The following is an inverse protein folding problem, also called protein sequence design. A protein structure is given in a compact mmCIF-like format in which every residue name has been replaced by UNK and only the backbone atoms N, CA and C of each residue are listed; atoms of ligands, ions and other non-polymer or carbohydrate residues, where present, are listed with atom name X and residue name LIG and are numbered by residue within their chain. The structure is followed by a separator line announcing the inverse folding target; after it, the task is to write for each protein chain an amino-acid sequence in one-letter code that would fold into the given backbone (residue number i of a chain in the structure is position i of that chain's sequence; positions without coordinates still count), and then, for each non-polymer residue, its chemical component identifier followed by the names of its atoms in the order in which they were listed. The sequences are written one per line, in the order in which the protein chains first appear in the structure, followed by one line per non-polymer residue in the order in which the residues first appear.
data_IF_062816868329
#
_entry.id   IF_062816868329
#
_cell.length_a   1.000
_cell.length_b   1.000
_cell.length_c   1.000
_cell.angle_alpha   90.00
_cell.angle_beta   90.00
_cell.angle_gamma   90.00
#
_symmetry.space_group_name_H-M   'P 1'
#
loop_
_entity.id
_entity.type
_entity.pdbx_description
1 polymer ?
#
# COMPACT_ATOMS: atom_id res chain seq x y z
N UNK A 1 3.29 19.78 26.55
CA UNK A 1 3.64 18.93 25.99
C UNK A 1 2.89 17.74 25.51
N UNK A 2 1.94 17.34 25.51
CA UNK A 2 0.63 16.96 24.56
C UNK A 2 0.44 17.52 23.61
N UNK A 3 0.61 18.69 23.11
CA UNK A 3 0.20 19.47 21.44
C UNK A 3 1.54 19.86 20.77
N UNK A 4 2.99 19.60 21.62
CA UNK A 4 3.98 19.82 21.10
C UNK A 4 4.70 18.45 20.68
N UNK A 5 4.13 17.00 21.04
CA UNK A 5 4.23 15.70 20.81
C UNK A 5 3.62 15.67 18.70
N UNK A 6 2.05 16.81 18.55
CA UNK A 6 1.53 16.38 17.77
C UNK A 6 1.73 17.00 16.86
N UNK A 7 3.00 18.56 16.94
CA UNK A 7 3.19 19.28 16.13
C UNK A 7 4.49 18.57 15.64
N UNK A 8 5.10 17.67 16.73
CA UNK A 8 6.41 17.02 15.79
C UNK A 8 6.02 16.18 14.98
N UNK A 9 4.79 15.24 14.87
CA UNK A 9 4.53 14.53 14.88
C UNK A 9 4.03 14.66 13.36
N UNK A 10 3.01 15.67 13.19
CA UNK A 10 2.75 16.34 12.22
C UNK A 10 4.02 16.71 11.07
N UNK A 11 4.78 17.17 11.39
CA UNK A 11 6.26 17.82 11.31
C UNK A 11 7.19 16.32 10.49
N UNK A 12 7.03 15.47 11.21
CA UNK A 12 7.74 14.15 11.07
C UNK A 12 6.96 13.17 9.67
N UNK A 13 5.39 14.29 9.48
CA UNK A 13 4.54 13.00 8.54
C UNK A 13 4.72 13.87 7.47
N UNK A 14 5.13 15.28 7.22
CA UNK A 14 5.21 15.96 6.64
C UNK A 14 7.01 15.87 5.91
N UNK A 15 7.33 15.96 6.63
CA UNK A 15 9.22 15.38 6.26
C UNK A 15 8.92 13.79 5.28
N UNK A 16 8.46 13.01 5.74
CA UNK A 16 8.16 11.83 5.35
C UNK A 16 7.48 11.47 4.02
N UNK A 17 6.16 12.59 4.00
CA UNK A 17 6.08 12.78 2.68
C UNK A 17 6.22 13.30 1.74
N UNK A 18 7.28 14.83 1.88
CA UNK A 18 8.65 15.05 1.36
C UNK A 18 9.53 14.36 0.66
N UNK A 19 9.99 13.35 1.97
CA UNK A 19 10.86 12.36 1.20
C UNK A 19 10.40 11.38 0.69
N UNK A 20 9.83 10.94 0.28
CA UNK A 20 9.05 9.40 -0.53
C UNK A 20 8.74 10.38 -2.10
N UNK A 21 8.69 11.29 -2.42
CA UNK A 21 8.82 11.74 -4.06
C UNK A 21 9.61 12.50 -4.49
N UNK A 22 10.90 12.41 -3.87
CA UNK A 22 11.75 13.39 -4.98
C UNK A 22 13.03 12.16 -5.55
N UNK A 23 12.79 12.07 -6.51
CA UNK A 23 14.15 11.31 -7.43
C UNK A 23 15.12 12.05 -6.88
N UNK A 24 16.16 10.76 -6.81
CA UNK A 24 17.82 11.74 -5.97
C UNK A 24 18.49 12.60 -7.02
N UNK A 25 18.61 13.71 -6.07
CA UNK A 25 19.76 14.73 -6.88
C UNK A 25 20.29 14.63 -8.11
N UNK A 26 21.41 13.00 -8.22
CA UNK A 26 21.88 12.67 -8.98
C UNK A 26 21.18 12.27 -10.69
N UNK A 27 20.08 11.89 -10.24
CA UNK A 27 19.06 11.53 -11.46
C UNK A 27 18.77 12.91 -11.97
N UNK A 28 18.38 14.14 -11.81
CA UNK A 28 18.44 15.42 -12.57
C UNK A 28 19.95 16.51 -12.82
N UNK A 29 20.99 16.21 -12.52
CA UNK A 29 22.49 16.48 -12.57
C UNK A 29 22.27 16.10 -14.47
N UNK A 30 23.19 17.19 -15.30
CA UNK A 30 23.63 17.03 -16.63
C UNK A 30 24.64 16.21 -15.95
N UNK A 31 24.91 15.15 -17.22
CA UNK A 31 25.67 14.15 -17.47
C UNK A 31 27.07 14.70 -17.64
N UNK A 32 28.35 15.04 -17.11
CA UNK A 32 29.55 15.08 -17.20
C UNK A 32 30.05 14.03 -17.70
N UNK A 33 29.81 14.25 -19.50
CA UNK A 33 30.45 13.41 -20.71
C UNK A 33 32.10 13.76 -21.01
N UNK A 34 32.28 14.16 -20.65
CA UNK A 34 33.85 14.91 -20.68
C UNK A 34 34.82 13.38 -20.30
N UNK A 35 35.33 12.74 -21.13
CA UNK A 35 36.34 11.38 -21.07
C UNK A 35 36.64 11.46 -20.22
N UNK A 36 36.72 12.73 -19.27
CA UNK A 36 38.11 12.72 -17.93
C UNK A 36 39.62 12.92 -18.51
N UNK A 37 40.19 12.32 -17.46
CA UNK A 37 41.85 12.85 -17.29
C UNK A 37 42.56 11.42 -17.39
N UNK A 38 42.17 10.62 -16.98
CA UNK A 38 42.85 9.06 -16.65
C UNK A 38 42.84 8.30 -17.76
N UNK A 39 43.73 7.27 -17.66
CA UNK A 39 44.23 6.46 -19.14
C UNK A 39 43.43 5.45 -18.91
N UNK A 40 42.14 4.44 -18.15
CA UNK A 40 41.34 3.59 -18.12
C UNK A 40 40.49 4.17 -18.42
N UNK A 41 39.74 4.13 -20.14
CA UNK A 41 38.48 4.21 -20.19
C UNK A 41 37.49 3.32 -20.13
N UNK A 42 36.67 3.04 -18.99
CA UNK A 42 35.43 2.22 -18.90
C UNK A 42 34.35 3.38 -20.14
N UNK A 43 33.32 2.30 -19.99
CA UNK A 43 31.87 2.29 -20.28
C UNK A 43 30.79 2.37 -19.18
N UNK A 44 30.10 3.57 -18.62
CA UNK A 44 29.04 3.58 -17.75
C UNK A 44 28.12 4.27 -18.57
N UNK A 45 27.06 4.17 -17.81
CA UNK A 45 25.28 4.46 -17.70
C UNK A 45 25.55 5.71 -16.85
N UNK A 46 24.69 6.64 -17.82
CA UNK A 46 24.16 8.14 -17.25
C UNK A 46 22.60 8.48 -17.67
N UNK A 47 22.11 8.28 -17.07
CA UNK A 47 20.51 8.82 -17.07
C UNK A 47 19.79 10.23 -17.24
N UNK A 48 19.09 9.88 -18.83
CA UNK A 48 18.89 11.30 -19.06
C UNK A 48 17.82 11.47 -18.41
N UNK A 49 17.05 12.52 -17.99
CA UNK A 49 16.12 12.86 -17.50
C UNK A 49 14.80 13.11 -18.58
N UNK A 50 15.18 13.74 -19.82
CA UNK A 50 13.92 14.16 -20.74
C UNK A 50 13.30 13.41 -21.38
N UNK A 51 14.57 11.65 -21.70
CA UNK A 51 14.20 10.51 -22.40
C UNK A 51 13.46 9.57 -21.31
N UNK A 52 13.86 10.04 -19.82
CA UNK A 52 13.72 8.83 -18.59
C UNK A 52 14.27 7.56 -19.29
N UNK A 53 15.80 7.46 -19.49
CA UNK A 53 16.25 6.49 -19.97
C UNK A 53 17.82 6.48 -19.67
N UNK A 54 18.58 4.82 -19.99
CA UNK A 54 19.86 5.34 -19.46
C UNK A 54 20.61 4.68 -20.85
N UNK A 55 21.86 6.06 -20.69
CA UNK A 55 22.61 5.97 -22.29
C UNK A 55 24.16 5.49 -21.56
N UNK A 56 25.06 5.08 -22.53
CA UNK A 56 26.26 4.59 -22.70
C UNK A 56 27.32 5.60 -22.41
N UNK A 57 28.35 6.29 -22.01
CA UNK A 57 29.21 7.03 -22.17
C UNK A 57 30.53 6.33 -21.56
N UNK A 58 31.44 7.03 -21.85
CA UNK A 58 32.83 6.84 -21.93
C UNK A 58 33.26 7.49 -20.84
N UNK A 59 34.16 6.86 -19.72
CA UNK A 59 35.14 7.86 -18.61
C UNK A 59 35.80 7.30 -18.40
N UNK A 60 37.19 7.88 -18.07
CA UNK A 60 37.98 7.89 -18.03
C UNK A 60 38.92 8.06 -16.47
N UNK A 61 37.83 8.24 -15.41
CA UNK A 61 38.32 7.27 -14.30
C UNK A 61 38.42 8.84 -13.41
N UNK A 62 38.35 9.98 -13.63
CA UNK A 62 39.09 11.25 -12.74
C UNK A 62 37.60 12.08 -13.05
N UNK A 63 37.39 12.98 -12.24
CA UNK A 63 36.25 13.78 -12.40
C UNK A 63 35.03 13.56 -12.30
N UNK A 64 33.74 14.24 -12.68
CA UNK A 64 32.86 13.90 -13.14
C UNK A 64 31.59 14.26 -12.09
N UNK A 65 30.05 13.90 -12.00
CA UNK A 65 29.77 13.63 -10.98
C UNK A 65 28.36 12.67 -10.57
N UNK A 66 27.31 12.47 -10.15
CA UNK A 66 27.04 11.31 -9.63
C UNK A 66 25.85 10.35 -10.33
N UNK A 67 25.41 10.55 -11.56
CA UNK A 67 24.71 10.52 -12.64
C UNK A 67 25.90 9.61 -13.00
N UNK A 68 26.24 8.30 -12.80
CA UNK A 68 26.90 7.75 -13.09
C UNK A 68 26.99 6.09 -12.65
N UNK A 69 26.51 5.15 -13.52
CA UNK A 69 26.00 3.86 -13.02
C UNK A 69 26.83 3.03 -13.73
N UNK A 70 26.75 1.84 -13.49
CA UNK A 70 27.72 0.38 -13.62
C UNK A 70 26.99 -0.38 -14.95
N UNK A 71 25.93 -0.56 -14.83
CA UNK A 71 24.36 -0.85 -15.45
C UNK A 71 23.78 -0.27 -15.74
N UNK A 72 23.01 -0.27 -16.96
CA UNK A 72 21.39 -0.22 -16.88
C UNK A 72 20.79 -0.13 -16.11
N UNK A 73 20.62 -1.07 -15.55
CA UNK A 73 19.69 -1.86 -14.78
C UNK A 73 19.25 -0.99 -13.42
N UNK A 74 20.88 -0.90 -12.99
CA UNK A 74 21.03 -0.06 -12.14
C UNK A 74 20.69 1.28 -11.95
N UNK A 75 21.10 2.29 -13.17
CA UNK A 75 20.73 3.59 -13.63
C UNK A 75 19.00 3.63 -13.62
N UNK A 76 18.71 2.53 -14.67
CA UNK A 76 16.81 2.73 -14.16
C UNK A 76 16.49 2.36 -12.51
N UNK A 77 17.03 1.54 -12.28
CA UNK A 77 16.15 1.30 -10.77
C UNK A 77 16.61 2.62 -9.93
N UNK A 78 17.42 3.68 -10.15
CA UNK A 78 17.95 4.50 -9.13
C UNK A 78 17.33 5.62 -9.29
N UNK A 79 16.95 5.75 -10.64
CA UNK A 79 16.68 7.20 -11.51
C UNK A 79 14.78 7.08 -11.61
N UNK A 80 14.37 6.17 -12.60
CA UNK A 80 13.34 5.85 -13.53
C UNK A 80 12.10 4.95 -12.50
N UNK A 81 10.67 5.65 -12.16
CA UNK A 81 9.83 5.25 -11.97
C UNK A 81 9.38 4.03 -12.45
N UNK A 82 9.40 3.96 -13.86
CA UNK A 82 9.65 2.54 -14.82
C UNK A 82 10.82 1.37 -14.84
N UNK A 83 11.10 1.56 -13.49
CA UNK A 83 12.08 0.34 -13.23
C UNK A 83 11.42 -1.11 -13.18
N UNK A 84 10.17 -1.06 -12.30
CA UNK A 84 9.85 -2.17 -11.96
C UNK A 84 9.17 -2.86 -13.01
N UNK A 85 8.81 -2.31 -14.00
CA UNK A 85 8.44 -3.04 -15.19
C UNK A 85 9.28 -3.03 -16.30
N UNK A 86 10.21 -2.70 -16.84
CA UNK A 86 11.71 -2.74 -17.08
C UNK A 86 12.63 -3.94 -16.51
N UNK A 87 12.96 -3.62 -15.45
CA UNK A 87 13.70 -4.22 -14.74
C UNK A 87 13.41 -4.87 -12.86
N UNK A 88 12.38 -6.26 -13.45
CA UNK A 88 11.42 -6.06 -12.19
C UNK A 88 12.59 -7.27 -10.92
N UNK A 89 12.60 -6.62 -9.50
CA UNK A 89 13.33 -7.08 -8.86
C UNK A 89 13.13 -8.80 -8.58
N UNK A 90 12.00 -8.91 -8.74
CA UNK A 90 11.79 -10.51 -9.19
C UNK A 90 12.21 -10.84 -10.55
N UNK A 91 13.66 -11.32 -10.97
CA UNK A 91 14.16 -11.64 -12.08
C UNK A 91 13.19 -12.65 -12.63
N UNK A 92 12.68 -13.28 -12.52
CA UNK A 92 11.96 -14.32 -13.42
C UNK A 92 10.71 -13.85 -13.96
N UNK A 93 10.24 -12.46 -13.39
CA UNK A 93 9.07 -11.88 -13.69
C UNK A 93 9.87 -11.06 -15.15
N UNK A 94 11.20 -10.77 -15.42
CA UNK A 94 11.60 -10.04 -16.58
C UNK A 94 11.37 -11.39 -17.68
N UNK A 95 11.24 -12.31 -17.33
CA UNK A 95 11.64 -13.34 -18.70
C UNK A 95 9.81 -13.45 -19.57
N UNK A 96 8.97 -12.83 -18.61
CA UNK A 96 7.52 -12.36 -19.61
C UNK A 96 7.80 -11.14 -20.09
N UNK A 97 8.84 -10.38 -20.76
CA UNK A 97 8.82 -9.09 -21.45
C UNK A 97 9.23 -9.61 -22.46
N UNK A 98 8.82 -8.51 -23.63
CA UNK A 98 9.37 -8.96 -25.09
C UNK A 98 10.75 -8.87 -25.23
N UNK A 99 11.54 -8.96 -25.83
CA UNK A 99 12.83 -8.51 -26.34
C UNK A 99 12.97 -7.28 -26.43
N UNK A 100 13.69 -6.38 -26.16
CA UNK A 100 13.92 -5.08 -27.11
C UNK A 100 15.49 -5.11 -27.40
N UNK A 101 14.96 -4.66 -28.66
CA UNK A 101 16.57 -4.08 -29.70
C UNK A 101 17.07 -2.71 -29.40
N UNK A 102 16.58 -1.98 -28.82
CA UNK A 102 16.97 -0.76 -28.32
C UNK A 102 16.90 0.29 -29.70
N UNK A 103 17.83 1.21 -29.00
CA UNK A 103 17.71 2.38 -29.91
C UNK A 103 19.52 2.99 -30.50
N UNK A 104 20.35 2.45 -29.80
CA UNK A 104 21.85 2.78 -30.45
C UNK A 104 21.73 2.02 -31.79
N UNK A 105 23.08 2.03 -31.80
CA UNK A 105 23.86 1.44 -33.69
C UNK A 105 24.15 0.66 -33.08
N UNK A 106 24.91 -0.25 -32.07
CA UNK A 106 25.21 -1.85 -31.92
C UNK A 106 24.64 -2.65 -32.52
N UNK A 107 25.81 -3.83 -32.25
CA UNK A 107 25.22 -5.18 -32.54
C UNK A 107 25.78 -6.00 -31.65
N UNK A 108 25.34 -6.22 -30.18
CA UNK A 108 25.54 -7.44 -29.76
C UNK A 108 24.75 -8.64 -29.49
N UNK A 109 25.23 -9.76 -29.50
CA UNK A 109 24.08 -10.48 -29.64
C UNK A 109 23.92 -10.44 -27.81
N UNK A 110 22.94 -10.87 -27.43
CA UNK A 110 22.41 -11.44 -26.50
C UNK A 110 21.37 -12.14 -26.36
N UNK A 111 21.16 -13.28 -25.44
CA UNK A 111 19.81 -14.04 -25.02
C UNK A 111 18.74 -13.39 -24.17
N UNK A 112 17.18 -13.79 -24.92
CA UNK A 112 16.27 -13.20 -24.18
C UNK A 112 15.59 -14.51 -24.18
N UNK A 113 14.41 -14.87 -23.47
CA UNK A 113 13.18 -16.19 -22.95
C UNK A 113 12.56 -15.88 -24.17
N UNK A 114 12.03 -16.75 -24.85
CA UNK A 114 10.71 -16.71 -25.90
C UNK A 114 10.00 -17.58 -25.49
N UNK A 115 8.85 -16.79 -24.97
CA UNK A 115 7.41 -17.65 -24.13
C UNK A 115 6.96 -18.75 -25.61
N UNK A 116 7.10 -18.01 -26.53
CA UNK A 116 6.46 -19.27 -27.63
C UNK A 116 7.06 -20.12 -27.79
N UNK A 117 8.58 -20.21 -27.69
CA UNK A 117 9.17 -21.44 -27.60
C UNK A 117 9.94 -22.23 -26.45
N UNK A 118 9.15 -21.48 -25.69
CA UNK A 118 9.33 -21.96 -24.24
C UNK A 118 10.95 -22.34 -24.01
N UNK A 119 12.02 -21.27 -24.46
CA UNK A 119 13.09 -21.81 -24.76
C UNK A 119 14.17 -20.18 -24.36
N UNK A 120 14.73 -20.31 -24.36
CA UNK A 120 16.14 -18.97 -24.48
C UNK A 120 16.89 -18.87 -25.98
N UNK A 121 16.43 -17.41 -26.31
CA UNK A 121 16.85 -17.37 -28.21
C UNK A 121 17.65 -16.20 -27.90
N UNK A 122 18.50 -16.15 -29.21
CA UNK A 122 19.58 -15.46 -29.33
C UNK A 122 18.69 -13.78 -29.97
N UNK A 123 18.96 -12.88 -30.07
CA UNK A 123 19.04 -11.40 -30.70
C UNK A 123 19.77 -10.05 -30.67
N UNK A 124 19.93 -9.76 -31.55
CA UNK A 124 21.27 -8.32 -31.77
C UNK A 124 20.44 -7.17 -30.85
N UNK A 125 21.08 -6.67 -29.60
CA UNK A 125 20.70 -5.46 -29.15
C UNK A 125 21.79 -4.48 -29.48
N UNK A 126 21.28 -3.27 -29.40
CA UNK A 126 22.33 -2.24 -29.99
C UNK A 126 22.86 -1.38 -29.25
N UNK A 127 22.82 -1.51 -27.95
CA UNK A 127 23.98 -1.44 -26.94
C UNK A 127 23.45 -0.35 -25.87
N UNK A 128 22.25 0.39 -26.05
CA UNK A 128 21.85 0.54 -25.25
C UNK A 128 19.96 0.73 -25.01
N UNK A 129 19.35 1.15 -23.83
CA UNK A 129 17.98 0.82 -23.94
C UNK A 129 17.18 -0.76 -23.70
N UNK A 130 16.81 -0.99 -22.90
CA UNK A 130 16.16 -2.26 -23.41
C UNK A 130 15.09 -2.55 -21.85
N UNK A 131 15.20 -4.06 -21.76
CA UNK A 131 14.46 -4.19 -20.44
C UNK A 131 15.53 -5.88 -19.82
N UNK A 132 14.44 -6.18 -18.93
CA UNK A 132 15.23 -7.08 -18.13
C UNK A 132 15.45 -8.57 -18.76
N UNK A 133 14.77 -8.44 -19.37
CA UNK A 133 14.87 -10.05 -20.92
C UNK A 133 15.81 -9.99 -21.48
N UNK A 134 17.18 -9.67 -21.32
CA UNK A 134 18.40 -9.62 -21.53
C UNK A 134 19.69 -10.37 -20.83
N UNK A 135 20.16 -11.34 -21.66
CA UNK A 135 21.10 -11.59 -20.56
C UNK A 135 22.23 -12.45 -21.60
N UNK A 136 23.61 -12.42 -21.12
CA UNK A 136 25.24 -11.96 -21.97
C UNK A 136 25.07 -13.79 -22.34
N UNK A 137 24.45 -14.83 -21.11
CA UNK A 137 24.72 -16.24 -21.58
C UNK A 137 23.56 -17.14 -21.87
N UNK A 138 23.37 -18.31 -22.65
CA UNK A 138 22.40 -18.78 -22.69
C UNK A 138 21.85 -19.66 -20.80
N UNK A 139 23.38 -19.86 -20.94
CA UNK A 139 23.18 -20.05 -19.07
C UNK A 139 22.61 -19.55 -18.13
N UNK A 140 23.34 -17.96 -17.94
CA UNK A 140 22.08 -17.22 -17.24
C UNK A 140 20.88 -17.02 -17.91
N UNK A 141 19.92 -16.98 -19.22
CA UNK A 141 18.97 -17.09 -19.21
C UNK A 141 18.05 -17.69 -18.96
N UNK A 142 18.93 -19.45 -19.12
CA UNK A 142 18.20 -20.64 -19.17
C UNK A 142 17.44 -20.40 -17.39
N UNK A 143 18.95 -20.59 -16.37
CA UNK A 143 18.75 -20.28 -14.88
C UNK A 143 17.84 -19.50 -14.63
N UNK A 144 17.81 -17.94 -14.63
CA UNK A 144 16.39 -17.48 -14.31
C UNK A 144 15.63 -17.46 -14.71
N UNK A 145 15.29 -18.13 -15.87
CA UNK A 145 13.68 -18.34 -16.92
C UNK A 145 12.99 -19.80 -16.49
N UNK A 146 13.96 -20.64 -16.55
CA UNK A 146 13.69 -21.90 -16.12
C UNK A 146 13.04 -22.55 -15.15
N UNK A 147 12.64 -21.47 -14.19
CA UNK A 147 11.62 -21.81 -12.94
C UNK A 147 10.48 -21.16 -13.38
N UNK A 148 10.36 -20.02 -14.18
CA UNK A 148 8.97 -19.16 -14.48
C UNK A 148 8.21 -20.11 -15.27
N UNK A 149 8.06 -21.27 -15.69
CA UNK A 149 7.20 -22.16 -16.60
C UNK A 149 7.02 -23.08 -15.45
N UNK A 150 7.12 -23.31 -14.21
CA UNK A 150 6.54 -23.91 -13.31
C UNK A 150 5.88 -23.50 -12.14
N UNK A 151 5.70 -22.46 -12.10
CA UNK A 151 5.15 -21.28 -11.32
C UNK A 151 4.11 -20.25 -12.03
N UNK A 152 3.68 -20.83 -13.61
CA UNK A 152 3.07 -20.41 -14.21
C UNK A 152 1.55 -20.95 -14.43
N UNK A 153 0.85 -21.60 -12.84
CA UNK A 153 -0.29 -22.18 -12.59
C UNK A 153 -0.40 -22.44 -11.07
N UNK A 154 0.12 -22.07 -10.12
CA UNK A 154 0.07 -21.32 -8.83
C UNK A 154 -0.86 -20.46 -8.72
N UNK A 155 -1.59 -20.35 -8.62
CA UNK A 155 -3.06 -19.22 -7.92
C UNK A 155 -2.40 -19.47 -6.55
N UNK A 156 -1.60 -18.07 -6.56
CA UNK A 156 -1.46 -17.14 -5.80
C UNK A 156 -2.07 -16.47 -5.33
N UNK A 157 -3.26 -16.91 -4.74
CA UNK A 157 -4.40 -15.78 -4.27
C UNK A 157 -3.46 -15.17 -3.43
N UNK A 158 -3.51 -13.95 -3.81
CA UNK A 158 -3.18 -13.02 -2.72
C UNK A 158 -3.50 -13.71 -1.26
N UNK A 159 -2.45 -14.12 -0.43
CA UNK A 159 -3.17 -14.13 0.81
C UNK A 159 -2.29 -12.86 1.27
N UNK A 160 -3.60 -11.72 1.32
CA UNK A 160 -3.53 -10.74 2.06
C UNK A 160 -2.74 -10.48 3.11
N UNK A 161 -1.56 -10.00 3.24
CA UNK A 161 -0.24 -9.54 4.47
C UNK A 161 -1.16 -8.92 5.67
N UNK A 162 -2.34 -8.86 5.41
CA UNK A 162 -3.59 -8.29 7.14
C UNK A 162 -3.30 -9.62 7.60
N UNK A 163 -2.28 -9.43 9.18
CA UNK A 163 -1.99 -10.09 9.96
C UNK A 163 -3.61 -10.65 10.16
N UNK A 164 -3.75 -11.81 10.07
CA UNK A 164 -5.21 -12.18 10.71
C UNK A 164 -5.90 -11.87 12.13
N UNK A 165 -4.83 -11.28 12.98
CA UNK A 165 -4.82 -10.99 14.68
C UNK A 165 -4.98 -9.43 14.32
N UNK A 166 -5.11 -8.87 13.33
CA UNK A 166 -5.04 -7.26 13.25
C UNK A 166 -7.35 -7.50 12.60
N UNK A 167 -7.18 -7.83 11.72
CA UNK A 167 -8.86 -8.11 11.23
C UNK A 167 -9.23 -8.67 12.21
N UNK A 168 -8.93 -9.96 13.17
CA UNK A 168 -10.05 -10.21 14.44
C UNK A 168 -9.77 -8.86 15.64
N UNK A 169 -8.91 -8.41 16.02
CA UNK A 169 -8.74 -7.30 16.96
C UNK A 169 -9.62 -6.27 16.62
N UNK A 170 -9.61 -5.34 15.29
CA UNK A 170 -10.60 -4.64 14.40
C UNK A 170 -11.83 -5.04 14.62
N UNK A 171 -12.15 -6.27 14.17
CA UNK A 171 -13.75 -6.53 14.34
C UNK A 171 -14.36 -6.42 16.09
N UNK A 172 -13.71 -7.62 16.68
CA UNK A 172 -13.82 -7.78 18.52
C UNK A 172 -13.76 -6.53 18.67
N UNK A 173 -13.00 -5.55 18.12
CA UNK A 173 -13.05 -3.79 19.37
C UNK A 173 -14.39 -3.41 18.59
N UNK A 174 -14.72 -3.65 17.44
CA UNK A 174 -16.15 -2.93 17.09
C UNK A 174 -17.32 -3.40 17.57
N UNK A 175 -17.25 -4.67 17.95
CA UNK A 175 -18.49 -5.53 18.05
C UNK A 175 -18.49 -5.28 19.85
N UNK A 176 -17.19 -4.74 20.34
CA UNK A 176 -17.07 -4.49 21.89
C UNK A 176 -18.01 -3.08 21.93
N UNK A 177 -17.55 -2.35 21.16
CA UNK A 177 -17.89 -0.84 21.41
C UNK A 177 -19.60 -0.48 21.32
N UNK A 178 -19.60 -1.37 20.23
CA UNK A 178 -21.42 -1.92 19.89
C UNK A 178 -21.72 -2.15 20.87
N UNK A 179 -21.92 -3.34 21.44
CA UNK A 179 -22.00 -3.53 22.84
C UNK A 179 -22.19 -2.69 24.47
N UNK A 180 -20.83 -2.25 23.94
CA UNK A 180 -20.87 -1.32 24.98
C UNK A 180 -22.13 0.04 25.08
N UNK A 181 -21.98 0.55 23.67
CA UNK A 181 -22.83 1.55 23.70
C UNK A 181 -24.54 1.53 23.55
N UNK A 182 -24.75 0.53 23.27
CA UNK A 182 -26.49 -0.57 23.61
C UNK A 182 -25.84 -0.67 25.14
N UNK A 183 -25.01 -1.44 25.99
CA UNK A 183 -25.48 -1.28 27.48
C UNK A 183 -25.65 0.17 28.01
N UNK A 184 -25.04 1.23 27.62
CA UNK A 184 -25.11 2.50 27.84
C UNK A 184 -26.45 2.95 27.91
N UNK A 185 -26.89 2.96 26.54
CA UNK A 185 -27.74 3.22 25.96
C UNK A 185 -29.39 2.42 26.85
N UNK A 186 -29.12 0.87 27.21
CA UNK A 186 -30.19 0.90 28.14
C UNK A 186 -29.93 1.06 28.94
N UNK A 187 -29.37 1.35 29.98
CA UNK A 187 -28.52 2.29 31.03
C UNK A 187 -29.56 3.25 31.43
N UNK A 188 -29.22 3.93 30.48
CA UNK A 188 -29.67 5.71 30.63
C UNK A 188 -31.07 5.55 30.16
N UNK A 189 -31.43 4.46 29.13
CA UNK A 189 -33.48 4.26 28.99
C UNK A 189 -33.99 3.98 30.08
N UNK A 190 -32.94 3.21 31.12
CA UNK A 190 -33.32 2.50 32.14
C UNK A 190 -33.64 3.38 33.39
N UNK A 191 -32.66 4.75 33.52
CA UNK A 191 -32.64 5.79 34.33
C UNK A 191 -33.58 7.04 33.91
N UNK A 192 -33.83 7.15 33.14
CA UNK A 192 -35.08 7.94 32.30
C UNK A 192 -36.37 7.66 32.21
N UNK A 193 -36.40 6.40 32.43
CA UNK A 193 -38.03 5.86 32.76
C UNK A 193 -38.29 5.74 34.35
N UNK A 194 -36.89 5.82 34.85
CA UNK A 194 -37.12 5.95 36.64
C UNK A 194 -37.27 7.20 36.83
N UNK A 195 -36.62 8.53 36.41
CA UNK A 195 -37.46 9.43 36.08
C UNK A 195 -38.62 10.11 35.94
N UNK A 196 -39.35 9.40 34.83
CA UNK A 196 -40.45 9.75 34.59
C UNK A 196 -41.58 9.42 35.57
N UNK A 197 -41.52 8.08 35.94
CA UNK A 197 -42.03 7.15 37.25
C UNK A 197 -42.03 8.15 38.25
N UNK A 198 -40.76 8.74 38.93
CA UNK A 198 -41.15 9.44 40.12
C UNK A 198 -41.91 10.89 39.93
N UNK A 199 -41.83 11.41 38.84
CA UNK A 199 -42.83 12.43 38.33
C UNK A 199 -44.08 12.34 38.67
N UNK A 200 -44.96 11.37 38.12
CA UNK A 200 -45.93 10.65 38.04
C UNK A 200 -46.51 10.56 39.76
N UNK A 201 -45.89 10.30 40.15
CA UNK A 201 -46.25 9.79 41.95
C UNK A 201 -46.35 11.18 42.87
N UNK A 202 -46.38 12.15 42.48
CA UNK A 202 -46.24 13.33 43.82
C UNK A 202 -47.57 13.82 43.35
N UNK A 203 -48.39 13.75 42.64
CA UNK A 203 -49.53 14.66 42.39
C UNK A 203 -51.52 13.55 42.80
N UNK A 204 -51.01 12.91 44.20
CA UNK A 204 -52.48 12.55 44.82
C UNK A 204 -52.30 12.34 45.95
N UNK A 205 -53.08 13.63 46.59
CA UNK A 205 -53.41 13.53 47.99
C UNK A 205 -54.96 13.37 48.55
N UNK A 206 -55.00 11.75 48.99
CA UNK A 206 -56.44 11.76 49.33
C UNK A 206 -57.26 12.32 50.57
N UNK A 207 -57.84 12.98 50.23
CA UNK A 207 -59.58 13.74 51.03
C UNK A 207 -59.84 12.41 51.65
N UNK A 208 -59.82 12.61 53.14
CA UNK A 208 -60.43 11.57 54.24
C UNK A 208 -61.95 11.64 54.27
N UNK A 209 -62.35 10.93 53.99
CA UNK A 209 -63.84 10.60 54.57
C UNK A 209 -63.72 9.65 56.08
N UNK A 210 -64.63 10.22 57.21
CA UNK A 210 -64.50 8.80 58.41
C UNK A 210 -65.96 8.11 58.44
N UNK A 211 -66.06 6.94 58.57
CA UNK A 211 -66.83 5.85 58.29
C UNK A 211 -67.71 6.63 60.04
N UNK A 212 -69.05 6.89 60.43
CA UNK A 212 -69.60 6.60 61.46
C UNK A 212 -70.94 5.56 60.74
N UNK A 213 -71.24 4.00 62.09
CA UNK A 213 -71.88 3.42 61.73
C UNK A 213 -72.85 4.12 62.94
N UNK A 214 -74.13 3.09 62.58
CA UNK A 214 -75.08 2.75 63.50
C UNK A 214 -76.52 2.49 63.34
N UNK A 215 -77.08 1.71 62.66
CA UNK A 215 -78.80 1.32 63.23
C UNK A 215 -79.61 1.38 62.52
N UNK A 216 -80.35 0.57 62.23
CA UNK A 216 -81.54 -0.30 62.02
C UNK A 216 -82.71 0.07 61.49
N UNK A 217 -83.82 0.15 60.69
CA UNK A 217 -84.86 -1.14 61.33
C UNK A 217 -85.96 -1.20 60.21
N UNK A 218 -86.31 -2.17 59.63
CA UNK A 218 -87.76 -2.55 59.20
C UNK A 218 -87.97 -1.46 57.71
N UNK A 219 -88.83 -2.08 56.96
CA UNK A 219 -89.54 -3.12 56.83
C UNK A 219 -90.22 -2.81 55.53
N UNK A 220 -91.54 -3.66 54.51
CA UNK A 220 -92.36 -3.20 54.00
C UNK A 220 -92.48 -2.82 52.58
N UNK A 221 -93.09 -3.67 51.49
CA UNK A 221 -93.47 -3.73 50.84
C UNK A 221 -93.79 -2.50 49.28
N UNK A 222 -94.69 -2.92 47.95
CA UNK A 222 -95.31 -2.96 47.47
C UNK A 222 -94.74 -1.42 46.56
N UNK A 223 -95.10 -1.16 44.84
CA UNK A 223 -95.66 -1.97 43.86
C UNK A 223 -95.67 -1.04 42.46
N UNK A 224 -95.36 -1.59 41.67
CA UNK A 224 -95.56 -1.45 40.63
C UNK A 224 -96.28 -0.50 39.85
N UNK A 225 -96.20 0.54 38.47
CA UNK A 225 -95.73 -0.07 37.39
C UNK A 225 -94.73 0.59 36.99
#
# INVERSE_FOLDING_TARGET
MRDLAIILFIFALYHNILAQNGKPEICSMVPDKDDGTGADVKIYMYYDQTQDNCYPFRYSGKGGDGNRFTSEKDCMRNCSDRAEALFPRDEPRACTLPRKIGECTGAYIRYFYSPEHHTCKTFFWTGCVGNGNRFLSFSDCNATCYKATDEGLEDHSDETDIPVGIILGVVLGLVGAIILIVVIVFAVKKNSKKHEKKEKTKSEQPLKEERVEMAGVDAQSNSTP
#
